data_IF_847962507400
#
_entry.id   IF_847962507400
#
_cell.length_a   1.000
_cell.length_b   1.000
_cell.length_c   1.000
_cell.angle_alpha   90.00
_cell.angle_beta   90.00
_cell.angle_gamma   90.00
#
_symmetry.space_group_name_H-M   'P 1'
#
loop_
_entity.id
_entity.type
_entity.pdbx_description
1 polymer ?
#
# COMPACT_ATOMS: atom_id res chain seq x y z
N UNK A 1 -71.97 32.39 32.81
CA UNK A 1 -70.86 31.65 31.37
C UNK A 1 -69.66 30.93 32.23
N UNK A 2 -69.65 29.69 32.67
CA UNK A 2 -68.46 29.07 33.33
C UNK A 2 -67.47 28.57 32.47
N UNK A 3 -66.80 28.95 32.61
CA UNK A 3 -65.45 29.06 31.36
C UNK A 3 -64.39 27.58 32.03
N UNK A 4 -64.23 26.15 31.83
CA UNK A 4 -63.98 25.01 32.15
C UNK A 4 -62.53 25.25 31.45
N UNK A 5 -61.49 25.12 32.18
CA UNK A 5 -59.86 25.06 32.10
C UNK A 5 -59.71 23.77 32.12
N UNK A 6 -59.82 23.17 31.16
CA UNK A 6 -59.14 21.52 30.55
C UNK A 6 -57.92 21.68 30.47
N UNK A 7 -57.13 21.01 32.03
CA UNK A 7 -55.62 20.89 31.93
C UNK A 7 -55.28 19.47 30.71
N UNK A 8 -54.67 19.44 29.57
CA UNK A 8 -53.95 18.96 29.32
C UNK A 8 -52.86 18.43 30.26
N UNK A 9 -52.93 17.19 30.65
CA UNK A 9 -51.42 16.29 31.20
C UNK A 9 -51.12 16.37 29.79
N UNK A 10 -49.50 16.90 29.91
CA UNK A 10 -48.53 16.28 28.84
C UNK A 10 -48.06 14.74 29.26
N UNK A 11 -48.38 13.53 28.88
CA UNK A 11 -47.43 12.31 29.38
C UNK A 11 -46.34 12.37 28.51
N UNK A 12 -45.44 12.64 29.32
CA UNK A 12 -43.99 12.65 28.64
C UNK A 12 -43.63 11.00 28.93
N UNK A 13 -43.50 9.89 27.81
CA UNK A 13 -43.53 9.22 27.74
C UNK A 13 -41.55 8.56 27.92
N UNK A 14 -41.40 8.24 29.15
CA UNK A 14 -39.99 7.65 29.04
C UNK A 14 -39.95 6.85 28.31
N UNK A 15 -38.55 6.76 27.40
CA UNK A 15 -38.43 5.81 26.79
C UNK A 15 -38.08 4.50 27.83
N UNK A 16 -38.73 3.44 27.94
CA UNK A 16 -38.19 2.61 28.51
C UNK A 16 -36.82 2.41 28.80
N UNK A 17 -36.19 2.11 30.07
CA UNK A 17 -35.04 1.46 30.26
C UNK A 17 -34.41 0.34 29.74
N UNK A 18 -33.75 0.45 28.97
CA UNK A 18 -33.58 -0.80 27.84
C UNK A 18 -32.45 -1.81 29.34
N UNK A 19 -33.16 -2.67 29.06
CA UNK A 19 -32.55 -3.82 30.27
C UNK A 19 -30.79 -4.38 30.15
N UNK A 20 -29.96 -3.68 31.26
CA UNK A 20 -28.51 -3.94 31.78
C UNK A 20 -28.17 -5.36 32.02
N UNK A 21 -27.05 -5.82 31.58
CA UNK A 21 -26.29 -6.87 32.76
C UNK A 21 -25.22 -6.34 32.70
N UNK A 22 -24.42 -6.57 33.94
CA UNK A 22 -23.55 -6.19 34.21
C UNK A 22 -22.31 -7.42 34.46
N UNK A 23 -21.60 -7.53 33.28
CA UNK A 23 -20.21 -9.06 33.68
C UNK A 23 -19.27 -8.39 34.46
N UNK A 24 -18.62 -8.62 35.57
CA UNK A 24 -17.53 -8.55 36.43
C UNK A 24 -16.45 -9.28 35.66
N UNK A 25 -15.34 -8.86 34.84
CA UNK A 25 -14.47 -8.95 34.53
C UNK A 25 -14.45 -9.85 33.15
N UNK A 26 -14.12 -9.04 32.04
CA UNK A 26 -13.72 -9.45 30.68
C UNK A 26 -13.00 -10.63 30.47
N UNK A 27 -12.38 -10.82 31.51
CA UNK A 27 -11.30 -12.48 30.63
C UNK A 27 -12.05 -13.60 30.51
N UNK A 28 -13.74 -13.23 31.37
CA UNK A 28 -14.38 -15.24 31.48
C UNK A 28 -15.50 -14.92 30.07
N UNK A 29 -15.48 -14.17 29.30
CA UNK A 29 -16.73 -13.74 28.11
C UNK A 29 -15.87 -14.15 27.05
N UNK A 30 -16.03 -15.12 26.33
CA UNK A 30 -15.78 -15.13 24.53
C UNK A 30 -16.44 -14.07 23.80
N UNK A 31 -15.97 -13.34 22.66
CA UNK A 31 -16.61 -12.47 22.03
C UNK A 31 -18.17 -12.55 21.52
N UNK A 32 -18.14 -14.12 21.10
CA UNK A 32 -19.13 -14.70 20.73
C UNK A 32 -20.44 -15.07 21.53
N UNK A 33 -19.85 -14.82 22.70
CA UNK A 33 -20.85 -15.04 23.86
C UNK A 33 -21.21 -13.91 24.88
N UNK A 34 -21.17 -12.75 24.14
CA UNK A 34 -21.55 -11.24 24.82
C UNK A 34 -22.93 -11.26 24.83
N UNK A 35 -23.84 -11.62 23.96
CA UNK A 35 -24.70 -11.57 23.81
C UNK A 35 -25.36 -12.74 24.01
N UNK A 36 -25.28 -13.90 24.36
CA UNK A 36 -25.89 -15.11 24.94
C UNK A 36 -24.81 -15.57 26.12
N UNK A 37 -26.03 -15.52 27.35
CA UNK A 37 -25.20 -15.79 28.71
C UNK A 37 -25.71 -17.22 29.13
N UNK A 38 -25.02 -17.81 30.17
CA UNK A 38 -25.74 -18.84 30.69
C UNK A 38 -26.32 -18.68 31.51
N UNK A 39 -27.88 -19.73 30.62
CA UNK A 39 -29.04 -19.83 31.49
C UNK A 39 -30.01 -18.35 31.00
N UNK A 40 -29.62 -17.58 29.49
CA UNK A 40 -30.63 -16.76 29.15
C UNK A 40 -29.91 -16.60 27.78
N UNK A 41 -30.21 -17.92 26.78
CA UNK A 41 -28.98 -17.49 25.31
C UNK A 41 -29.42 -16.05 24.72
N UNK A 42 -30.72 -15.56 24.70
CA UNK A 42 -31.06 -14.66 23.86
C UNK A 42 -31.15 -13.69 24.59
N UNK A 43 -30.30 -12.64 24.52
CA UNK A 43 -30.08 -11.33 25.71
C UNK A 43 -30.60 -10.13 24.46
N UNK A 44 -31.41 -9.28 24.65
CA UNK A 44 -31.74 -8.25 24.21
C UNK A 44 -31.68 -6.79 25.06
N UNK A 45 -30.80 -6.12 25.42
CA UNK A 45 -30.72 -4.88 26.38
C UNK A 45 -29.09 -4.70 25.49
N UNK A 46 -28.51 -3.62 27.10
CA UNK A 46 -26.92 -3.51 26.96
C UNK A 46 -26.20 -4.16 27.64
N UNK A 47 -25.01 -4.69 27.62
CA UNK A 47 -23.96 -5.56 28.40
C UNK A 47 -23.02 -4.56 28.56
N UNK A 48 -22.54 -4.57 29.86
CA UNK A 48 -21.66 -4.10 30.26
C UNK A 48 -20.40 -4.86 30.70
N UNK A 49 -19.51 -4.70 30.38
CA UNK A 49 -17.99 -4.91 31.08
C UNK A 49 -17.68 -4.38 31.63
N UNK A 50 -17.05 -4.51 33.21
CA UNK A 50 -16.68 -3.87 34.07
C UNK A 50 -15.31 -4.08 34.89
N UNK A 51 -14.18 -3.86 34.65
CA UNK A 51 -13.58 -3.70 35.88
C UNK A 51 -13.79 -4.41 37.16
N UNK A 52 -12.89 -4.83 37.85
CA UNK A 52 -12.94 -4.99 39.32
C UNK A 52 -13.08 -3.91 40.47
N UNK A 53 -12.89 -2.44 40.04
CA UNK A 53 -12.82 -1.24 40.26
C UNK A 53 -14.47 -0.86 40.06
N UNK A 54 -15.07 -1.41 39.13
CA UNK A 54 -16.50 -0.98 38.81
C UNK A 54 -16.47 -0.20 37.75
N UNK A 55 -14.99 0.28 36.88
CA UNK A 55 -15.04 1.18 35.58
C UNK A 55 -15.31 0.18 34.76
N UNK A 56 -16.11 1.31 33.87
CA UNK A 56 -16.75 1.03 32.45
C UNK A 56 -15.40 0.58 31.82
N UNK A 57 -15.50 -0.95 30.83
CA UNK A 57 -14.16 -0.91 29.82
C UNK A 57 -15.14 -1.09 28.56
N UNK A 58 -16.37 -1.60 28.55
CA UNK A 58 -17.33 -1.71 27.16
C UNK A 58 -18.89 -2.08 27.06
N UNK A 59 -19.53 -1.14 26.56
CA UNK A 59 -21.05 -1.82 26.59
C UNK A 59 -21.08 -1.80 24.87
N UNK A 60 -22.08 -3.28 24.99
CA UNK A 60 -22.67 -3.84 23.70
C UNK A 60 -23.95 -4.05 23.73
N UNK A 61 -24.98 -3.63 22.45
CA UNK A 61 -25.75 -3.45 22.36
C UNK A 61 -26.19 -4.86 21.95
N UNK A 62 -27.32 -5.65 21.95
CA UNK A 62 -27.89 -6.94 21.65
C UNK A 62 -29.26 -7.06 21.56
N UNK A 63 -29.85 -8.08 20.72
CA UNK A 63 -30.88 -7.97 19.96
C UNK A 63 -31.22 -9.86 19.92
N UNK A 64 -32.03 -10.70 20.51
CA UNK A 64 -32.62 -11.54 20.44
C UNK A 64 -31.22 -13.02 20.47
N UNK A 65 -30.49 -12.17 20.86
CA UNK A 65 -29.04 -12.83 21.66
C UNK A 65 -27.51 -12.55 19.93
N UNK A 66 -27.59 -11.84 19.60
CA UNK A 66 -26.72 -11.45 18.53
C UNK A 66 -26.42 -9.80 19.06
N UNK A 67 -25.31 -9.25 18.52
CA UNK A 67 -25.01 -7.74 18.88
C UNK A 67 -26.21 -7.02 17.80
N UNK A 68 -26.35 -6.16 18.10
CA UNK A 68 -27.12 -5.19 17.51
C UNK A 68 -27.23 -3.12 18.14
N UNK A 69 -26.59 -2.81 17.40
CA UNK A 69 -26.52 -1.11 17.38
C UNK A 69 -25.13 -1.26 17.66
N UNK A 70 -25.33 -0.15 18.98
CA UNK A 70 -23.58 0.00 19.24
C UNK A 70 -23.23 -0.69 20.35
N UNK A 71 -21.67 -0.78 19.90
CA UNK A 71 -19.98 -1.63 20.56
C UNK A 71 -19.10 -0.66 21.01
N UNK A 72 -18.77 -0.08 22.04
CA UNK A 72 -18.10 0.78 23.18
C UNK A 72 -17.25 0.09 23.86
N UNK A 73 -15.61 0.24 23.15
CA UNK A 73 -15.02 0.49 24.06
C UNK A 73 -14.58 1.40 24.95
N UNK A 74 -13.18 1.55 25.78
CA UNK A 74 -12.69 2.15 26.70
C UNK A 74 -11.50 1.91 27.27
N UNK A 75 -10.99 3.02 27.54
CA UNK A 75 -9.40 3.02 27.54
C UNK A 75 -9.84 2.97 29.37
N UNK A 76 -8.43 2.71 30.05
CA UNK A 76 -8.21 2.73 31.65
C UNK A 76 -8.62 3.88 32.46
N UNK A 77 -8.37 5.07 31.71
CA UNK A 77 -8.62 6.39 32.08
C UNK A 77 -10.13 6.85 31.75
N UNK A 78 -11.19 5.94 30.76
CA UNK A 78 -12.41 6.01 30.82
C UNK A 78 -13.00 6.84 29.41
N UNK A 79 -11.78 7.28 28.72
CA UNK A 79 -11.46 8.08 27.46
C UNK A 79 -12.07 6.22 26.15
N UNK A 80 -13.40 7.19 25.43
CA UNK A 80 -13.28 6.31 24.57
C UNK A 80 -12.69 5.79 23.44
N UNK A 81 -12.33 4.73 23.40
CA UNK A 81 -10.86 3.62 22.37
C UNK A 81 -11.25 3.60 21.15
N UNK A 82 -13.07 3.03 20.73
CA UNK A 82 -13.46 2.54 20.00
C UNK A 82 -15.06 2.46 20.24
N UNK A 83 -15.60 2.67 18.68
CA UNK A 83 -17.13 2.18 18.72
C UNK A 83 -17.00 1.62 17.46
N UNK A 84 -18.44 0.90 17.33
CA UNK A 84 -18.74 0.20 16.33
C UNK A 84 -20.42 -0.16 16.10
N UNK A 85 -20.33 0.17 14.98
CA UNK A 85 -21.94 -0.50 14.70
C UNK A 85 -22.29 -1.75 14.58
N UNK A 86 -22.98 -1.86 14.77
CA UNK A 86 -24.02 -4.08 14.13
C UNK A 86 -24.77 -3.78 14.09
N UNK A 87 -25.68 -4.59 13.00
CA UNK A 87 -26.72 -5.06 12.51
C UNK A 87 -26.61 -6.49 12.37
N UNK A 88 -27.71 -7.56 13.26
CA UNK A 88 -27.79 -8.51 13.17
C UNK A 88 -26.43 -9.77 13.87
N UNK A 89 -25.90 -9.08 13.95
CA UNK A 89 -24.52 -10.31 14.94
C UNK A 89 -23.21 -9.56 13.40
N UNK A 90 -23.35 -8.87 12.52
CA UNK A 90 -22.86 -7.94 11.78
C UNK A 90 -21.76 -7.13 11.70
N UNK A 91 -21.16 -6.31 10.94
CA UNK A 91 -20.57 -5.15 11.17
C UNK A 91 -21.30 -4.29 10.36
N UNK A 92 -21.89 -3.06 10.19
CA UNK A 92 -22.59 -2.39 9.32
C UNK A 92 -22.93 -0.77 9.93
N UNK A 93 -22.32 0.05 9.32
CA UNK A 93 -22.06 1.28 9.64
C UNK A 93 -20.76 1.85 10.39
N UNK A 94 -21.00 2.98 11.11
CA UNK A 94 -19.67 3.31 11.48
C UNK A 94 -18.61 2.37 12.21
N UNK A 95 -17.72 2.83 11.58
CA UNK A 95 -16.42 2.25 12.87
C UNK A 95 -15.88 3.95 13.26
N UNK A 96 -15.32 3.56 14.43
CA UNK A 96 -14.46 5.29 14.87
C UNK A 96 -13.49 4.16 16.12
N UNK A 97 -12.77 4.65 16.06
CA UNK A 97 -11.57 4.54 17.43
C UNK A 97 -10.62 5.99 17.91
N UNK A 98 -10.23 5.88 18.41
CA UNK A 98 -9.76 7.21 18.91
C UNK A 98 -8.04 6.89 20.15
N UNK A 99 -7.26 7.96 20.64
CA UNK A 99 -6.53 7.53 21.14
C UNK A 99 -6.35 7.77 22.64
N UNK A 100 -5.77 7.44 23.46
CA UNK A 100 -5.80 7.78 25.15
C UNK A 100 -6.37 9.32 25.07
N UNK A 101 -5.73 10.42 24.76
CA UNK A 101 -6.17 11.55 24.40
C UNK A 101 -7.67 12.12 24.40
N UNK A 102 -8.10 11.01 23.54
CA UNK A 102 -9.44 11.29 23.02
C UNK A 102 -9.51 11.83 21.68
N UNK A 103 -8.00 12.62 21.13
CA UNK A 103 -7.83 12.81 19.64
C UNK A 103 -8.47 11.19 18.59
N UNK A 104 -9.08 12.06 17.37
CA UNK A 104 -9.72 11.16 16.70
C UNK A 104 -8.05 9.98 16.32
N UNK A 105 -8.22 8.37 15.76
CA UNK A 105 -7.11 7.72 15.32
C UNK A 105 -7.55 7.27 14.12
N UNK A 106 -8.76 6.54 13.80
CA UNK A 106 -9.51 5.96 12.71
C UNK A 106 -10.95 6.42 12.39
N UNK A 107 -11.32 6.74 11.46
CA UNK A 107 -12.48 6.56 10.87
C UNK A 107 -13.21 6.19 9.60
N UNK A 108 -14.55 4.88 9.50
CA UNK A 108 -14.64 4.33 8.08
C UNK A 108 -16.07 4.41 8.69
N UNK A 109 -16.42 3.29 7.40
CA UNK A 109 -17.88 2.93 7.26
C UNK A 109 -18.01 1.43 6.75
N UNK A 110 -18.71 0.52 7.24
CA UNK A 110 -19.12 -0.73 6.65
C UNK A 110 -20.37 -0.62 6.09
N UNK A 111 -20.57 -1.16 5.14
CA UNK A 111 -21.51 -1.85 4.34
C UNK A 111 -21.93 -2.78 4.04
N UNK A 112 -23.59 -3.42 3.72
CA UNK A 112 -23.71 -4.76 3.25
C UNK A 112 -22.07 -5.55 2.44
N UNK A 113 -21.19 -4.44 2.15
CA UNK A 113 -20.16 -5.67 1.02
C UNK A 113 -18.55 -4.97 1.49
N UNK A 114 -18.67 -5.17 2.08
CA UNK A 114 -17.74 -4.54 2.74
C UNK A 114 -17.18 -3.22 3.31
N UNK A 115 -16.15 -2.31 3.61
CA UNK A 115 -15.76 -0.89 3.62
C UNK A 115 -16.72 -0.26 2.30
N UNK A 116 -16.93 0.81 3.10
CA UNK A 116 -17.71 1.97 1.83
C UNK A 116 -17.16 3.14 1.97
N UNK A 117 -17.61 4.19 0.72
CA UNK A 117 -17.21 5.75 1.61
C UNK A 117 -15.45 6.26 1.87
N UNK A 118 -15.82 7.00 3.21
CA UNK A 118 -14.59 7.67 3.46
C UNK A 118 -13.75 6.85 4.16
N UNK A 119 -12.38 6.42 4.50
CA UNK A 119 -11.38 6.15 5.12
C UNK A 119 -10.20 6.96 5.74
N UNK A 120 -10.12 7.13 6.69
CA UNK A 120 -9.50 7.97 7.46
C UNK A 120 -8.43 7.84 8.55
N UNK A 121 -7.14 8.11 8.92
CA UNK A 121 -6.07 7.46 9.47
C UNK A 121 -5.58 8.82 10.03
N UNK A 122 -5.47 9.18 11.53
CA UNK A 122 -4.66 10.43 12.34
C UNK A 122 -3.71 9.40 13.10
N UNK A 123 -2.85 10.54 12.81
CA UNK A 123 -1.33 10.48 13.59
C UNK A 123 -1.35 10.77 15.32
N UNK A 124 -1.06 10.47 16.29
CA UNK A 124 -1.40 11.12 17.55
C UNK A 124 -1.35 12.47 17.61
N UNK A 125 -0.99 13.10 16.91
CA UNK A 125 -1.11 14.82 17.13
C UNK A 125 -2.19 14.94 16.48
N UNK A 126 -2.95 14.60 15.92
CA UNK A 126 -4.41 14.84 15.52
C UNK A 126 -4.19 14.95 13.74
N UNK A 127 -3.03 14.83 13.43
CA UNK A 127 -3.37 15.45 11.75
C UNK A 127 -3.49 14.10 11.37
N UNK A 128 -4.04 14.57 9.80
CA UNK A 128 -4.39 13.15 9.45
C UNK A 128 -3.26 12.56 8.53
N UNK A 129 -2.96 11.01 9.15
CA UNK A 129 -1.79 10.24 8.14
C UNK A 129 -2.33 9.84 7.21
N UNK A 130 -3.64 9.47 6.64
CA UNK A 130 -4.33 8.69 5.41
C UNK A 130 -5.58 8.45 5.34
N UNK A 131 -5.82 9.29 4.35
CA UNK A 131 -6.98 8.89 3.32
C UNK A 131 -7.11 8.51 2.21
N UNK A 132 -7.99 7.25 2.16
CA UNK A 132 -8.65 6.79 0.95
C UNK A 132 -10.23 6.85 0.90
N UNK A 133 -10.77 6.23 -0.17
CA UNK A 133 -12.04 5.80 -0.75
C UNK A 133 -12.32 4.23 -0.90
N UNK A 134 -13.46 3.95 -0.35
CA UNK A 134 -13.60 2.86 -0.96
C UNK A 134 -14.97 2.28 -1.45
N UNK A 135 -15.78 1.48 -2.14
CA UNK A 135 -16.76 0.87 -2.44
C UNK A 135 -16.76 -0.66 -2.59
N UNK A 136 -17.72 -1.17 -2.39
CA UNK A 136 -17.79 -2.93 -2.38
C UNK A 136 -16.72 -3.48 -1.72
N UNK A 137 -16.17 -3.18 -0.25
CA UNK A 137 -15.17 -3.22 0.27
C UNK A 137 -13.67 -3.19 -0.22
N UNK A 138 -13.47 -2.39 -1.48
CA UNK A 138 -12.70 -2.37 -2.49
C UNK A 138 -12.07 -0.63 -2.57
N UNK A 139 -10.65 -0.64 -2.37
CA UNK A 139 -9.99 0.75 -2.73
C UNK A 139 -10.39 1.72 -4.20
N UNK A 140 -11.64 2.68 -4.35
CA UNK A 140 -11.91 2.92 -5.35
C UNK A 140 -12.39 4.14 -5.03
N UNK A 141 -11.62 4.74 -5.85
CA UNK A 141 -11.16 6.46 -5.58
C UNK A 141 -9.71 6.78 -5.04
N UNK A 142 -9.56 7.96 -4.82
CA UNK A 142 -8.23 9.19 -4.50
C UNK A 142 -8.08 8.53 -3.26
N UNK A 143 -6.54 8.50 -3.18
CA UNK A 143 -5.79 7.84 -1.86
C UNK A 143 -4.78 8.71 -1.52
N UNK A 144 -4.26 9.34 -0.42
CA UNK A 144 -2.88 10.14 0.06
C UNK A 144 -2.60 9.95 1.61
N UNK A 145 -1.53 9.78 1.48
CA UNK A 145 -0.39 9.65 3.10
C UNK A 145 0.16 10.41 3.14
N UNK A 146 0.34 11.10 4.37
CA UNK A 146 1.00 12.20 5.17
C UNK A 146 1.96 11.50 6.34
N UNK A 147 3.06 12.27 6.55
CA UNK A 147 3.53 12.51 7.78
C UNK A 147 3.00 13.22 8.70
N UNK A 148 3.74 12.90 9.58
CA UNK A 148 3.62 13.44 11.37
C UNK A 148 3.45 15.33 11.01
N UNK A 149 4.45 15.70 10.27
CA UNK A 149 3.90 17.22 10.38
C UNK A 149 3.10 17.71 8.82
N UNK A 150 2.35 16.42 8.35
CA UNK A 150 1.16 16.82 7.31
C UNK A 150 1.60 16.77 6.04
N UNK A 151 2.93 17.29 5.67
CA UNK A 151 3.59 16.78 4.22
C UNK A 151 2.85 15.57 3.79
N UNK A 152 2.45 15.48 2.16
CA UNK A 152 2.25 14.87 1.59
C UNK A 152 3.36 13.69 1.28
N UNK A 153 2.91 12.63 1.48
CA UNK A 153 3.98 11.41 1.09
C UNK A 153 3.73 10.74 -0.32
N UNK A 154 2.43 10.55 -0.48
CA UNK A 154 1.95 9.50 -1.46
C UNK A 154 0.71 10.45 -2.13
N UNK A 155 0.24 10.17 -3.05
CA UNK A 155 -0.97 10.39 -3.69
C UNK A 155 -1.00 9.43 -4.77
N UNK A 156 -2.60 8.91 -5.39
CA UNK A 156 -2.77 8.59 -6.11
C UNK A 156 -4.35 8.17 -6.43
N UNK A 157 -4.74 6.91 -7.29
CA UNK A 157 -6.01 6.50 -7.19
C UNK A 157 -5.86 5.37 -7.59
N UNK A 158 -7.33 4.66 -7.17
CA UNK A 158 -7.75 3.13 -7.04
C UNK A 158 -8.95 2.94 -8.14
N UNK A 159 -8.65 1.84 -8.35
CA UNK A 159 -10.28 1.54 -9.45
C UNK A 159 -10.35 -0.27 -9.11
N UNK A 160 -11.54 -0.82 -8.22
CA UNK A 160 -12.19 -1.79 -7.92
C UNK A 160 -10.70 -2.73 -7.38
N UNK A 161 -10.14 -1.93 -6.47
CA UNK A 161 -8.90 -2.46 -5.36
C UNK A 161 -7.33 -2.27 -6.40
N UNK A 162 -7.32 -2.12 -7.31
CA UNK A 162 -6.20 -2.05 -8.55
C UNK A 162 -5.86 -0.51 -8.51
N UNK A 163 -4.24 -0.02 -8.42
CA UNK A 163 -4.30 1.24 -8.71
C UNK A 163 -4.20 1.62 -10.45
N UNK A 164 -4.99 2.83 -10.65
CA UNK A 164 -5.84 3.05 -11.89
C UNK A 164 -5.17 5.00 -11.85
N UNK A 165 -4.69 4.97 -12.84
CA UNK A 165 -4.01 6.63 -13.20
C UNK A 165 -2.57 6.33 -12.58
N UNK A 166 -2.26 8.38 -11.97
CA UNK A 166 -0.90 8.31 -11.98
C UNK A 166 -0.92 8.04 -10.10
N UNK A 167 0.04 7.80 -9.61
CA UNK A 167 0.85 7.52 -8.89
C UNK A 167 1.95 8.78 -8.37
N UNK A 168 2.01 9.56 -7.32
CA UNK A 168 3.15 10.41 -6.64
C UNK A 168 3.87 10.07 -5.80
N UNK A 169 4.95 10.43 -5.41
CA UNK A 169 6.22 9.91 -3.95
C UNK A 169 6.32 11.31 -4.30
N UNK A 170 6.17 12.13 -2.92
CA UNK A 170 7.21 13.41 -2.68
C UNK A 170 8.13 13.19 -1.72
N UNK A 171 9.18 13.87 -1.73
CA UNK A 171 10.05 14.06 -0.79
C UNK A 171 9.31 15.10 0.19
N UNK A 172 10.05 14.87 1.71
CA UNK A 172 9.94 15.66 2.47
C UNK A 172 9.16 17.24 1.78
N UNK A 173 10.22 18.09 1.15
CA UNK A 173 10.00 19.31 0.74
C UNK A 173 9.05 19.35 0.09
N UNK A 174 8.58 18.51 -0.19
CA UNK A 174 7.28 18.48 -0.86
C UNK A 174 7.42 18.52 -2.72
N UNK A 175 8.89 18.00 -2.86
CA UNK A 175 9.31 18.04 -4.80
C UNK A 175 8.53 16.41 -4.99
N UNK A 176 8.06 16.53 -6.19
CA UNK A 176 7.71 15.12 -6.43
C UNK A 176 9.09 14.64 -6.91
N UNK A 177 9.16 12.91 -6.64
CA UNK A 177 10.00 12.74 -6.65
C UNK A 177 10.35 10.70 -7.01
N UNK A 178 8.65 10.69 -7.26
CA UNK A 178 8.57 9.22 -8.09
C UNK A 178 7.38 9.60 -8.72
N UNK A 179 6.93 9.26 -10.14
CA UNK A 179 5.91 9.43 -10.85
C UNK A 179 5.59 7.82 -11.44
N UNK A 180 4.59 7.02 -10.94
CA UNK A 180 4.46 5.94 -11.61
C UNK A 180 2.82 6.05 -12.33
N UNK A 181 2.64 5.51 -13.40
CA UNK A 181 1.24 5.42 -14.17
C UNK A 181 1.09 4.03 -14.23
N UNK A 182 -0.16 3.84 -13.84
CA UNK A 182 -0.95 2.86 -13.78
C UNK A 182 -2.37 2.44 -14.74
N UNK A 183 -2.38 1.44 -15.55
CA UNK A 183 -3.99 0.82 -15.72
C UNK A 183 -4.74 -0.35 -15.14
N UNK A 184 -5.77 -0.25 -14.24
CA UNK A 184 -5.96 -1.30 -13.55
C UNK A 184 -5.03 -2.50 -12.63
N UNK A 185 -3.92 -2.07 -11.93
CA UNK A 185 -3.10 -2.29 -11.38
C UNK A 185 -1.38 -2.67 -12.15
N UNK A 186 -1.88 -2.85 -13.62
CA UNK A 186 -0.85 -2.75 -14.51
C UNK A 186 -0.05 -1.38 -14.70
N UNK A 187 1.28 -1.69 -14.32
CA UNK A 187 2.49 -0.29 -15.25
C UNK A 187 2.09 0.04 -16.26
N UNK A 188 1.56 1.35 -16.91
CA UNK A 188 1.44 1.83 -18.25
C UNK A 188 2.39 3.09 -18.60
N UNK A 189 2.77 3.44 -19.70
CA UNK A 189 3.50 4.49 -19.49
C UNK A 189 5.22 4.82 -18.65
N UNK A 190 5.42 6.13 -18.81
CA UNK A 190 6.34 6.37 -18.19
C UNK A 190 6.23 6.30 -16.90
N UNK A 191 7.61 5.42 -16.16
CA UNK A 191 7.73 5.97 -14.95
C UNK A 191 9.05 6.46 -14.55
N UNK A 192 9.05 7.25 -13.72
CA UNK A 192 10.18 8.40 -13.21
C UNK A 192 10.83 8.38 -11.72
N UNK A 193 11.61 8.75 -11.56
CA UNK A 193 12.46 9.00 -10.28
C UNK A 193 13.30 9.69 -10.16
N UNK A 194 13.89 10.82 -9.13
CA UNK A 194 14.31 12.10 -9.58
C UNK A 194 14.96 11.85 -8.09
N UNK A 195 16.34 12.46 -7.99
CA UNK A 195 17.03 12.50 -6.62
C UNK A 195 16.09 13.56 -5.97
N UNK A 196 16.27 13.29 -4.94
CA UNK A 196 15.68 14.78 -3.71
C UNK A 196 16.74 15.17 -3.62
N UNK A 197 17.90 15.01 -3.46
CA UNK A 197 18.68 16.26 -3.21
C UNK A 197 18.99 17.50 -3.88
N UNK A 198 19.20 16.86 -5.29
CA UNK A 198 19.28 17.69 -6.57
C UNK A 198 18.27 18.44 -7.67
N UNK A 199 17.15 17.06 -7.79
CA UNK A 199 15.66 16.98 -8.75
C UNK A 199 16.45 16.32 -10.01
N UNK A 200 17.44 15.84 -10.09
CA UNK A 200 18.01 15.00 -11.55
C UNK A 200 17.32 14.07 -11.45
N UNK A 201 16.63 13.74 -12.93
CA UNK A 201 16.06 12.35 -13.01
C UNK A 201 17.48 11.10 -12.76
N UNK A 202 16.85 10.08 -11.82
CA UNK A 202 17.69 8.90 -11.52
C UNK A 202 17.15 7.26 -12.22
N UNK A 203 15.68 7.61 -12.60
CA UNK A 203 15.35 6.98 -13.55
C UNK A 203 14.13 6.94 -14.44
N UNK A 204 14.39 6.56 -15.31
CA UNK A 204 13.15 6.71 -16.40
C UNK A 204 12.76 5.33 -17.01
N UNK A 205 11.63 4.63 -17.02
CA UNK A 205 10.88 3.36 -17.04
C UNK A 205 10.06 3.49 -18.15
N UNK A 206 10.02 2.68 -19.25
CA UNK A 206 8.45 2.92 -20.53
C UNK A 206 7.90 1.67 -20.59
N UNK A 207 6.32 1.59 -20.59
CA UNK A 207 5.65 0.73 -20.67
C UNK A 207 4.50 1.14 -21.62
N UNK A 208 4.03 -0.07 -22.62
CA UNK A 208 2.93 0.26 -23.40
C UNK A 208 1.80 0.18 -22.74
N UNK A 209 0.85 0.37 -23.08
CA UNK A 209 -0.71 0.33 -22.57
C UNK A 209 -0.82 -1.06 -22.76
N UNK A 210 -0.48 -2.18 -22.65
CA UNK A 210 -0.49 -3.46 -22.61
C UNK A 210 0.34 -3.74 -21.74
N UNK A 211 1.16 -2.94 -21.15
CA UNK A 211 2.17 -3.25 -19.89
C UNK A 211 3.35 -3.87 -20.32
N UNK A 212 3.50 -3.79 -21.65
CA UNK A 212 5.14 -4.54 -21.63
C UNK A 212 5.87 -3.53 -21.80
N UNK A 213 7.23 -3.72 -21.14
CA UNK A 213 8.49 -2.86 -21.03
C UNK A 213 8.91 -2.79 -22.25
N UNK A 214 8.70 -1.21 -22.66
CA UNK A 214 9.50 -0.81 -23.65
C UNK A 214 11.17 -0.56 -23.84
N UNK A 215 11.60 0.58 -22.43
CA UNK A 215 13.00 1.21 -22.46
C UNK A 215 13.19 1.50 -20.38
N UNK A 216 14.12 1.35 -20.47
CA UNK A 216 14.83 1.72 -19.37
C UNK A 216 16.16 2.46 -19.53
N UNK A 217 16.26 3.39 -18.74
CA UNK A 217 17.51 4.57 -18.56
C UNK A 217 17.75 4.48 -16.66
N UNK A 218 18.86 4.93 -16.43
CA UNK A 218 19.14 5.11 -15.33
C UNK A 218 20.61 5.86 -15.01
N UNK A 219 20.10 6.96 -14.53
CA UNK A 219 21.65 7.92 -14.21
C UNK A 219 22.15 8.03 -13.06
N UNK A 220 23.57 8.72 -12.77
CA UNK A 220 23.66 8.78 -11.38
C UNK A 220 23.29 9.85 -11.03
N UNK A 221 23.50 9.98 -9.79
CA UNK A 221 23.30 11.47 -9.23
C UNK A 221 24.21 12.52 -9.52
N UNK A 222 25.01 12.44 -10.46
CA UNK A 222 26.34 13.49 -11.13
C UNK A 222 25.29 13.90 -12.71
N UNK A 223 24.57 13.17 -13.14
CA UNK A 223 23.47 13.13 -14.47
C UNK A 223 24.16 12.35 -15.29
N UNK A 224 25.59 11.28 -14.98
CA UNK A 224 25.94 10.23 -16.09
C UNK A 224 24.91 9.45 -15.97
N UNK A 225 24.94 8.94 -17.59
CA UNK A 225 24.17 7.59 -18.25
C UNK A 225 25.22 6.31 -17.44
N UNK A 226 24.17 5.97 -16.62
CA UNK A 226 24.76 4.14 -15.63
C UNK A 226 24.37 3.16 -16.57
N UNK A 227 22.77 3.30 -17.26
CA UNK A 227 22.60 1.92 -17.23
C UNK A 227 21.03 2.53 -18.45
N UNK A 228 21.30 1.65 -19.54
CA UNK A 228 19.94 1.61 -20.56
C UNK A 228 19.95 -0.16 -20.51
N UNK A 229 18.23 -0.40 -20.82
CA UNK A 229 17.77 -1.38 -20.77
C UNK A 229 16.86 -1.73 -21.83
N UNK A 230 16.74 -2.91 -22.49
CA UNK A 230 15.83 -2.43 -23.94
C UNK A 230 15.41 -4.31 -24.01
N UNK A 231 14.40 -4.53 -24.05
CA UNK A 231 13.87 -5.61 -25.01
C UNK A 231 14.78 -6.34 -26.01
N UNK A 232 14.90 -7.08 -26.28
CA UNK A 232 15.56 -8.16 -27.40
C UNK A 232 15.45 -9.63 -28.18
N UNK A 233 15.13 -9.27 -29.33
CA UNK A 233 14.69 -10.75 -30.09
C UNK A 233 16.29 -11.65 -30.12
N UNK A 234 16.49 -12.80 -29.58
CA UNK A 234 17.69 -13.21 -29.26
C UNK A 234 17.77 -14.40 -30.02
N UNK A 235 18.01 -14.41 -31.19
CA UNK A 235 18.17 -15.83 -32.67
C UNK A 235 18.20 -16.68 -31.80
N UNK A 236 17.28 -18.24 -32.08
CA UNK A 236 17.50 -19.54 -31.73
C UNK A 236 17.20 -19.45 -29.42
N UNK A 237 16.80 -17.87 -29.29
CA UNK A 237 16.88 -18.03 -27.83
C UNK A 237 15.73 -17.36 -26.97
N UNK A 238 14.86 -16.67 -28.11
CA UNK A 238 13.44 -15.95 -27.64
C UNK A 238 13.84 -14.98 -27.06
N UNK A 239 12.67 -13.97 -26.87
CA UNK A 239 12.84 -12.61 -25.61
C UNK A 239 13.88 -12.45 -24.54
N UNK A 240 14.35 -11.45 -24.64
CA UNK A 240 15.40 -11.46 -23.36
C UNK A 240 15.46 -9.42 -23.43
N UNK A 241 16.50 -9.52 -22.55
CA UNK A 241 16.59 -8.07 -22.51
C UNK A 241 17.85 -8.03 -22.80
N UNK A 242 18.56 -6.66 -23.40
CA UNK A 242 19.88 -6.25 -23.21
C UNK A 242 20.31 -4.98 -22.43
N UNK A 243 21.08 -5.00 -22.11
CA UNK A 243 21.25 -4.14 -20.87
C UNK A 243 22.47 -3.81 -21.18
N UNK A 244 22.71 -2.80 -20.76
CA UNK A 244 24.41 -1.93 -21.15
C UNK A 244 24.60 -0.91 -19.87
N UNK A 245 25.84 -0.91 -19.58
CA UNK A 245 25.90 -0.66 -18.06
C UNK A 245 27.46 0.24 -18.52
N UNK A 246 27.58 1.96 -18.21
CA UNK A 246 28.65 2.33 -18.15
C UNK A 246 29.66 2.36 -16.85
N UNK A 247 30.43 2.31 -16.76
CA UNK A 247 31.64 2.19 -16.07
C UNK A 247 32.88 3.07 -16.33
N UNK A 248 33.18 4.64 -16.09
CA UNK A 248 34.14 4.97 -16.23
C UNK A 248 34.26 5.03 -18.13
N UNK A 249 35.71 4.83 -18.01
CA UNK A 249 35.90 3.85 -19.51
C UNK A 249 35.81 2.53 -20.13
N UNK A 250 34.87 2.09 -19.19
CA UNK A 250 34.06 0.62 -19.55
C UNK A 250 33.02 0.64 -19.73
N UNK A 251 32.34 -0.18 -20.88
CA UNK A 251 30.96 -0.17 -20.97
C UNK A 251 30.71 -1.92 -20.99
N UNK A 252 29.94 -2.61 -20.25
CA UNK A 252 29.14 -3.69 -20.05
C UNK A 252 28.29 -3.80 -20.96
N UNK A 253 28.15 -4.60 -22.03
CA UNK A 253 26.57 -5.20 -22.55
C UNK A 253 26.67 -6.72 -21.92
N UNK A 254 25.12 -7.06 -21.20
CA UNK A 254 24.69 -8.32 -21.18
C UNK A 254 23.62 -8.23 -22.07
N UNK A 255 23.05 -8.99 -22.94
CA UNK A 255 22.37 -9.90 -23.65
C UNK A 255 21.50 -11.33 -22.81
N UNK A 256 20.66 -11.57 -22.41
CA UNK A 256 19.96 -12.87 -21.50
C UNK A 256 18.75 -12.86 -22.24
N UNK A 257 18.25 -14.20 -22.23
CA UNK A 257 16.77 -14.63 -22.51
C UNK A 257 15.82 -14.68 -21.20
N UNK A 258 15.03 -15.26 -21.41
CA UNK A 258 14.12 -15.53 -19.83
C UNK A 258 13.21 -14.66 -19.85
N UNK A 259 13.18 -13.25 -20.18
CA UNK A 259 12.28 -12.27 -19.54
C UNK A 259 12.72 -11.08 -20.19
N UNK A 260 11.46 -10.14 -20.71
CA UNK A 260 11.82 -9.04 -21.57
C UNK A 260 11.33 -7.92 -20.69
N UNK A 261 10.70 -8.38 -19.25
CA UNK A 261 10.51 -7.30 -18.19
C UNK A 261 12.09 -7.40 -16.79
N UNK A 262 12.05 -6.17 -16.65
CA UNK A 262 13.84 -6.24 -15.98
C UNK A 262 12.84 -6.01 -14.65
N UNK A 263 12.08 -6.02 -14.59
CA UNK A 263 11.16 -6.58 -13.06
C UNK A 263 11.50 -8.21 -12.50
N UNK A 264 11.00 -8.52 -13.48
CA UNK A 264 11.26 -10.29 -13.20
C UNK A 264 12.93 -10.78 -13.51
N UNK A 265 13.89 -9.86 -13.56
CA UNK A 265 15.29 -10.40 -13.94
C UNK A 265 15.51 -11.27 -12.99
N UNK A 266 15.26 -10.57 -11.29
CA UNK A 266 15.54 -10.66 -10.19
C UNK A 266 15.40 -12.27 -9.78
N UNK A 267 13.69 -12.45 -10.18
CA UNK A 267 13.36 -14.17 -9.98
C UNK A 267 14.05 -15.09 -10.99
N UNK A 268 14.54 -15.09 -11.80
CA UNK A 268 14.98 -15.89 -12.88
C UNK A 268 16.39 -15.87 -13.04
N UNK A 269 16.97 -15.78 -11.79
CA UNK A 269 18.77 -15.81 -11.77
C UNK A 269 19.33 -16.85 -12.44
N UNK A 270 20.24 -16.35 -13.37
CA UNK A 270 21.17 -17.25 -13.80
C UNK A 270 21.61 -18.27 -13.86
N UNK A 271 22.13 -18.16 -12.44
CA UNK A 271 22.80 -19.58 -12.02
C UNK A 271 21.86 -20.65 -11.35
N UNK A 272 20.60 -20.58 -11.93
CA UNK A 272 19.65 -21.91 -11.17
C UNK A 272 18.21 -22.14 -12.12
N UNK A 273 18.30 -21.24 -13.33
CA UNK A 273 17.33 -21.41 -14.50
C UNK A 273 18.30 -22.07 -15.65
N UNK A 274 17.11 -22.90 -15.74
CA UNK A 274 17.79 -23.70 -17.06
C UNK A 274 17.26 -22.72 -18.39
N UNK A 275 18.01 -23.83 -19.38
CA UNK A 275 17.51 -22.80 -21.11
C UNK A 275 17.54 -20.90 -20.82
N UNK A 276 18.38 -20.93 -20.21
CA UNK A 276 18.87 -19.48 -20.43
C UNK A 276 19.81 -19.30 -21.13
N UNK A 277 19.67 -18.26 -21.95
CA UNK A 277 21.22 -17.76 -23.02
C UNK A 277 21.92 -16.59 -22.25
N UNK A 278 22.68 -16.18 -22.17
CA UNK A 278 23.61 -15.04 -21.99
C UNK A 278 24.94 -15.12 -22.29
N UNK A 279 25.03 -13.60 -23.17
CA UNK A 279 25.96 -13.32 -23.42
C UNK A 279 26.30 -12.01 -22.67
N UNK A 280 27.58 -12.08 -22.48
CA UNK A 280 27.95 -10.91 -21.69
C UNK A 280 29.73 -10.03 -22.46
N UNK A 281 29.49 -8.92 -22.05
CA UNK A 281 30.83 -8.25 -23.42
C UNK A 281 31.41 -7.32 -22.45
N UNK A 282 32.25 -7.12 -21.99
CA UNK A 282 33.05 -6.11 -21.63
C UNK A 282 34.14 -4.93 -22.69
N UNK A 283 34.00 -3.67 -23.33
CA UNK A 283 34.05 -3.01 -23.77
C UNK A 283 35.08 -1.60 -23.52
N UNK A 284 36.18 -1.62 -24.01
CA UNK A 284 37.33 -0.21 -23.73
C UNK A 284 36.86 0.49 -25.18
N UNK A 285 36.14 1.31 -25.53
CA UNK A 285 35.79 2.04 -26.81
C UNK A 285 35.35 0.60 -27.28
N UNK A 286 35.85 0.39 -28.59
CA UNK A 286 35.84 -0.32 -29.66
C UNK A 286 36.06 -1.70 -28.98
N UNK A 287 37.22 -1.86 -28.72
CA UNK A 287 37.55 -3.77 -28.26
C UNK A 287 37.07 -4.24 -27.11
N UNK A 288 36.91 -5.55 -27.57
CA UNK A 288 36.37 -6.14 -26.62
C UNK A 288 37.71 -6.50 -25.30
N UNK A 289 37.74 -6.40 -24.55
CA UNK A 289 38.11 -7.25 -23.28
C UNK A 289 37.93 -8.23 -22.43
N UNK A 290 36.40 -8.27 -22.51
CA UNK A 290 36.04 -9.42 -21.93
C UNK A 290 34.90 -9.43 -22.93
N UNK A 291 34.85 -11.39 -23.28
CA UNK A 291 33.34 -11.87 -23.58
C UNK A 291 33.20 -13.25 -23.26
N UNK A 292 32.02 -13.89 -22.65
CA UNK A 292 31.48 -14.30 -21.79
C UNK A 292 30.29 -15.01 -22.76
N UNK A 293 30.05 -16.49 -23.21
CA UNK A 293 28.90 -16.71 -23.76
C UNK A 293 28.15 -18.18 -23.35
N UNK A 294 27.01 -18.09 -23.37
CA UNK A 294 26.80 -19.45 -22.57
C UNK A 294 24.98 -19.49 -22.69
N UNK A 295 24.60 -21.02 -23.18
CA UNK A 295 23.69 -21.24 -22.72
C UNK A 295 23.63 -22.32 -21.46
N UNK A 296 22.07 -22.36 -21.08
CA UNK A 296 22.06 -23.54 -20.06
C UNK A 296 23.19 -23.89 -19.07
N UNK A 297 24.17 -23.10 -18.48
CA UNK A 297 25.03 -22.92 -17.67
C UNK A 297 26.30 -23.59 -18.45
N UNK A 298 26.39 -23.63 -19.86
CA UNK A 298 27.36 -24.55 -20.69
C UNK A 298 27.80 -22.90 -21.64
N UNK A 299 29.47 -23.04 -21.86
CA UNK A 299 29.54 -22.23 -22.67
C UNK A 299 29.26 -22.41 -24.01
N UNK A 300 29.41 -21.18 -24.70
CA UNK A 300 28.92 -21.88 -26.66
C UNK A 300 30.47 -21.32 -27.23
N UNK A 301 31.34 -20.32 -26.37
CA UNK A 301 32.37 -20.68 -26.84
C UNK A 301 33.69 -20.19 -26.12
N UNK A 302 34.86 -19.91 -26.37
CA UNK A 302 36.06 -20.08 -25.64
C UNK A 302 35.67 -18.24 -24.89
N UNK A 303 35.97 -18.19 -23.65
CA UNK A 303 35.58 -17.06 -23.10
C UNK A 303 36.90 -15.97 -23.72
N UNK A 304 36.72 -14.63 -23.70
CA UNK A 304 37.92 -13.53 -23.61
C UNK A 304 38.12 -12.91 -22.53
N UNK A 305 39.47 -12.99 -21.96
CA UNK A 305 39.75 -12.18 -21.03
C UNK A 305 40.78 -11.26 -21.62
N UNK A 306 41.17 -9.98 -21.45
CA UNK A 306 42.41 -8.91 -21.56
C UNK A 306 41.89 -8.39 -20.08
N UNK A 307 43.22 -7.43 -19.97
CA UNK A 307 43.20 -6.18 -19.07
C UNK A 307 42.43 -5.30 -19.15
N UNK A 308 42.22 -4.92 -17.81
CA UNK A 308 40.76 -3.71 -18.07
C UNK A 308 41.21 -2.22 -17.29
N UNK A 309 42.27 -2.28 -17.00
CA UNK A 309 42.91 -0.67 -16.45
C UNK A 309 42.32 -0.04 -17.30
N UNK A 310 41.73 1.41 -17.00
CA UNK A 310 41.55 2.48 -18.13
C UNK A 310 42.51 3.04 -17.90
N UNK A 311 43.16 3.78 -18.90
CA UNK A 311 44.37 5.06 -19.01
C UNK A 311 43.56 6.16 -17.91
N UNK A 312 44.71 7.29 -17.57
CA UNK A 312 44.33 8.02 -16.64
C UNK A 312 43.28 9.50 -17.32
N UNK A 313 43.37 9.53 -18.56
CA UNK A 313 42.76 10.28 -20.07
C UNK A 313 41.59 9.86 -20.55
N UNK A 314 40.88 8.74 -19.83
CA UNK A 314 39.61 8.05 -20.92
C UNK A 314 38.43 8.29 -19.97
N UNK A 315 37.91 9.14 -20.14
CA UNK A 315 36.46 9.11 -19.68
C UNK A 315 35.96 8.74 -20.56
N UNK A 316 34.76 7.92 -20.52
CA UNK A 316 33.55 8.41 -21.44
C UNK A 316 32.71 9.03 -21.44
N UNK A 317 32.66 9.86 -23.10
CA UNK A 317 31.31 10.89 -23.44
C UNK A 317 30.00 9.73 -23.65
N UNK A 318 29.17 9.97 -22.66
CA UNK A 318 27.91 9.25 -22.94
C UNK A 318 27.15 10.48 -24.64
N UNK A 319 26.52 9.42 -25.49
CA UNK A 319 26.00 9.35 -27.06
C UNK A 319 25.27 10.59 -26.63
N UNK A 320 24.63 11.92 -27.01
CA UNK A 320 24.33 12.64 -27.27
C UNK A 320 23.14 12.41 -28.30
N UNK A 321 21.89 11.82 -28.14
CA UNK A 321 20.19 11.54 -27.97
C UNK A 321 19.58 11.68 -27.92
#
# INVERSE_FOLDING_TARGET
>A
MTLTLVFAALLVASAPSQERMVIPNHESVAESDLCRVEGRPRFSGIVELRRDDGMLMREVGCEGGEKQGRDRQFYENGTLMMERHWQAGALDGAYRSWFPDGAPKEAWTYGPKGLEGDYRIYHENGRLAARAQYRDGKRNGPYADYDKQGHLLERGDYRHGRADGTVVEYAPSGQAIKVTHFQMGRRTGIQALWSDTNGRLLRRYEYSPEGAFVSGYVWNVDGSLRRTTFPVDIPGYGRGLKTTEYEGCLTRTIVQSGTDDPARLAEIGYSFTPDIYKLETLRRGDAIVERVEAYNHKLLSEPIHRDKACGADESATAPSG
#
